data_IF_069836956356
#
_entry.id   IF_069836956356
#
_cell.length_a   1.000
_cell.length_b   1.000
_cell.length_c   1.000
_cell.angle_alpha   90.00
_cell.angle_beta   90.00
_cell.angle_gamma   90.00
#
_symmetry.space_group_name_H-M   'P 1'
#
loop_
_entity.id
_entity.type
_entity.pdbx_description
1 polymer ?
#
# COMPACT_ATOMS: atom_id res chain seq x y z
N UNK A 1 -19.24 26.78 -4.91
CA UNK A 1 -19.65 25.79 -5.98
C UNK A 1 -18.49 24.91 -6.45
N UNK A 2 -18.51 23.90 -6.70
CA UNK A 2 -17.13 22.73 -7.17
C UNK A 2 -16.93 22.14 -6.14
N UNK A 3 -16.95 20.92 -5.73
CA UNK A 3 -17.62 19.32 -7.02
C UNK A 3 -18.08 18.70 -6.31
N UNK A 4 -18.72 18.23 -6.61
CA UNK A 4 -19.49 16.55 -6.28
C UNK A 4 -18.66 15.48 -6.59
N UNK A 5 -18.72 14.88 -5.23
CA UNK A 5 -18.01 13.39 -5.19
C UNK A 5 -16.73 13.95 -4.39
N UNK A 6 -16.63 14.20 -3.22
CA UNK A 6 -15.22 13.77 -2.40
C UNK A 6 -14.94 12.24 -2.43
N UNK A 7 -14.06 11.79 -3.31
CA UNK A 7 -13.61 10.07 -3.27
C UNK A 7 -12.44 9.58 -2.21
N UNK A 8 -13.99 9.00 -1.52
CA UNK A 8 -13.75 8.23 -0.55
C UNK A 8 -12.38 7.23 -0.62
N UNK A 9 -10.88 7.11 0.11
CA UNK A 9 -10.08 6.38 -0.23
C UNK A 9 -10.02 5.00 0.34
N UNK A 10 -10.80 4.39 1.02
CA UNK A 10 -11.62 3.25 1.74
C UNK A 10 -12.52 2.74 0.41
N UNK A 11 -12.61 3.11 -0.54
CA UNK A 11 -13.35 2.78 -1.65
C UNK A 11 -12.15 1.88 -2.54
N UNK A 12 -11.47 2.91 -2.96
CA UNK A 12 -10.21 2.13 -3.66
C UNK A 12 -9.46 0.87 -2.67
N UNK A 13 -9.12 1.53 -1.57
CA UNK A 13 -8.70 0.06 -0.56
C UNK A 13 -9.57 -1.27 -0.82
N UNK A 14 -10.62 -0.52 -1.04
CA UNK A 14 -11.44 -2.22 -1.23
C UNK A 14 -11.64 -2.93 -2.51
N UNK A 15 -11.77 -2.14 -3.29
CA UNK A 15 -11.47 -2.52 -4.97
C UNK A 15 -10.36 -2.91 -5.52
N UNK A 16 -9.01 -2.05 -4.88
CA UNK A 16 -7.67 -3.16 -5.06
C UNK A 16 -7.75 -4.50 -4.39
N UNK A 17 -8.12 -4.39 -2.96
CA UNK A 17 -8.25 -6.05 -2.22
C UNK A 17 -9.29 -7.33 -3.32
N UNK A 18 -10.48 -6.86 -3.98
CA UNK A 18 -10.65 -7.31 -4.90
C UNK A 18 -10.24 -7.52 -6.00
N UNK A 19 -9.30 -6.94 -6.22
CA UNK A 19 -8.53 -6.83 -7.77
C UNK A 19 -7.32 -7.93 -7.34
N UNK A 20 -6.61 -7.26 -5.91
CA UNK A 20 -5.97 -8.58 -5.70
C UNK A 20 -6.15 -10.28 -5.55
N UNK A 21 -7.10 -10.38 -4.74
CA UNK A 21 -7.74 -11.62 -4.79
C UNK A 21 -8.30 -12.06 -6.12
N UNK A 22 -8.49 -11.41 -7.14
CA UNK A 22 -8.54 -11.68 -8.58
C UNK A 22 -7.33 -11.91 -9.14
N UNK A 23 -5.80 -12.02 -8.83
CA UNK A 23 -4.59 -11.69 -9.24
C UNK A 23 -4.70 -11.07 -10.41
N UNK A 24 -5.05 -9.48 -10.60
CA UNK A 24 -5.22 -8.68 -10.92
C UNK A 24 -4.10 -7.88 -10.33
N UNK A 25 -3.22 -7.37 -10.61
CA UNK A 25 -1.96 -7.34 -10.07
C UNK A 25 -2.12 -5.46 -10.14
N UNK A 26 -2.12 -5.17 -11.78
CA UNK A 26 -1.87 -3.89 -12.15
C UNK A 26 -3.06 -2.85 -11.53
N UNK A 27 -4.24 -3.54 -11.37
CA UNK A 27 -5.54 -2.87 -11.13
C UNK A 27 -5.16 -2.29 -9.62
N UNK A 28 -5.53 -4.05 -8.79
CA UNK A 28 -4.88 -3.64 -7.60
C UNK A 28 -3.84 -2.50 -7.04
N UNK A 29 -2.44 -2.47 -7.78
CA UNK A 29 -1.93 -1.06 -7.44
C UNK A 29 -2.17 0.02 -7.98
N UNK A 30 -3.23 0.16 -8.94
CA UNK A 30 -3.54 1.35 -9.33
C UNK A 30 -4.42 1.85 -8.24
N UNK A 31 -5.49 1.16 -7.92
CA UNK A 31 -6.45 1.65 -6.80
C UNK A 31 -5.73 2.07 -5.30
N UNK A 32 -4.75 0.79 -4.92
CA UNK A 32 -3.78 1.72 -3.63
C UNK A 32 -3.04 2.37 -3.82
N UNK A 33 -2.79 2.83 -5.06
CA UNK A 33 -2.04 4.04 -5.13
C UNK A 33 -3.27 5.64 -5.44
N UNK A 34 -4.05 5.33 -5.71
CA UNK A 34 -5.32 6.27 -5.62
C UNK A 34 -5.48 6.49 -4.26
N UNK A 35 -5.38 5.17 -2.86
CA UNK A 35 -5.69 5.92 -2.01
C UNK A 35 -4.63 7.03 -1.12
N UNK A 36 -2.88 7.00 -1.73
CA UNK A 36 -1.90 7.36 -1.15
C UNK A 36 -1.99 8.66 -2.34
N UNK A 37 -2.48 8.98 -3.11
CA UNK A 37 -3.00 10.15 -3.61
C UNK A 37 -3.71 11.12 -2.84
N UNK A 38 -4.92 10.37 -2.63
CA UNK A 38 -5.95 11.15 -1.84
C UNK A 38 -5.67 11.55 -0.60
N UNK A 39 -4.38 11.13 0.13
CA UNK A 39 -3.61 11.18 1.74
C UNK A 39 -2.61 12.09 1.44
N UNK A 40 -2.28 12.62 0.06
CA UNK A 40 -1.18 13.17 0.21
C UNK A 40 -0.80 14.48 0.45
N UNK A 41 -1.73 15.04 0.94
CA UNK A 41 -1.81 16.18 1.33
C UNK A 41 -1.43 16.66 2.58
N UNK A 42 -1.45 17.63 3.76
CA UNK A 42 -0.65 17.35 5.54
C UNK A 42 -1.39 16.41 6.04
N UNK A 43 -0.62 15.21 6.21
CA UNK A 43 -0.97 14.05 6.86
C UNK A 43 -1.44 13.96 8.26
N UNK A 44 -0.65 15.48 8.92
CA UNK A 44 -1.08 15.53 10.16
C UNK A 44 -2.85 15.69 10.41
N UNK A 45 -3.35 15.81 9.51
CA UNK A 45 -4.81 16.33 10.01
C UNK A 45 -5.48 14.82 9.95
N UNK A 46 -4.70 13.87 9.65
CA UNK A 46 -5.64 12.73 9.23
C UNK A 46 -6.16 12.27 10.70
N UNK A 47 -7.41 11.44 10.08
CA UNK A 47 -7.78 10.99 11.84
C UNK A 47 -7.07 9.80 11.56
N UNK A 48 -7.11 8.57 13.17
CA UNK A 48 -6.77 7.68 13.29
C UNK A 48 -7.29 6.22 12.22
N UNK A 49 -8.68 6.75 11.70
CA UNK A 49 -8.97 5.55 10.64
C UNK A 49 -8.87 5.57 9.27
N UNK A 50 -8.37 7.17 9.35
CA UNK A 50 -7.28 7.48 7.88
C UNK A 50 -5.94 7.33 7.86
N UNK A 51 -5.67 6.83 8.74
CA UNK A 51 -4.07 6.70 9.30
C UNK A 51 -4.04 5.21 8.67
N UNK A 52 -4.93 4.35 9.47
CA UNK A 52 -5.10 2.90 8.93
C UNK A 52 -5.73 2.82 7.40
N UNK A 53 -6.62 3.13 7.03
CA UNK A 53 -6.39 2.97 5.78
C UNK A 53 -5.22 3.31 4.68
N UNK A 54 -4.83 4.28 5.38
CA UNK A 54 -3.46 4.83 4.72
C UNK A 54 -2.70 3.27 4.89
N UNK A 55 -1.91 3.40 5.97
CA UNK A 55 -1.39 2.48 6.58
C UNK A 55 -1.98 1.21 5.70
N UNK A 56 -2.93 0.83 5.62
CA UNK A 56 -3.42 -0.20 4.96
C UNK A 56 -2.83 -0.82 3.41
N UNK A 57 -3.25 0.26 3.05
CA UNK A 57 -3.05 0.62 1.16
C UNK A 57 -1.48 0.41 0.92
N UNK A 58 -0.44 1.48 1.59
CA UNK A 58 0.67 0.65 1.94
C UNK A 58 1.50 -0.57 1.90
N UNK A 59 0.78 -1.35 3.36
CA UNK A 59 1.05 -2.70 3.15
C UNK A 59 0.27 -3.80 1.68
N UNK A 60 -0.74 -3.34 1.34
CA UNK A 60 -1.09 -4.11 0.05
C UNK A 60 -0.81 -3.50 -1.00
N UNK A 61 -0.01 -2.50 -1.73
CA UNK A 61 1.19 -2.23 -2.34
C UNK A 61 2.48 -3.06 -2.34
N UNK A 62 2.67 -2.89 -1.23
CA UNK A 62 4.08 -4.05 -0.29
C UNK A 62 3.44 -5.51 -1.30
N UNK A 63 2.55 -6.36 -0.99
CA UNK A 63 2.03 -7.47 -1.57
C UNK A 63 2.10 -7.16 -2.75
N UNK A 64 1.27 -6.72 -3.36
CA UNK A 64 1.11 -6.79 -5.10
C UNK A 64 2.48 -6.25 -5.47
N UNK A 65 3.49 -5.73 -5.08
CA UNK A 65 4.78 -5.24 -5.97
C UNK A 65 5.43 -6.65 -4.92
N UNK A 66 5.28 -7.20 -4.61
CA UNK A 66 6.17 -9.00 -3.85
C UNK A 66 5.41 -9.85 -5.16
N UNK A 67 4.33 -9.64 -5.18
CA UNK A 67 3.57 -10.79 -6.23
C UNK A 67 4.18 -10.44 -7.66
N UNK A 68 4.71 -9.14 -7.98
CA UNK A 68 5.44 -8.90 -9.44
C UNK A 68 6.60 -8.91 -9.74
N UNK A 69 7.10 -9.40 -8.14
CA UNK A 69 8.75 -9.12 -8.23
C UNK A 69 9.52 -7.82 -8.27
N UNK A 70 9.11 -6.88 -8.21
CA UNK A 70 9.20 -5.66 -8.02
C UNK A 70 9.74 -5.29 -6.78
N UNK A 71 10.91 -6.05 -6.21
CA UNK A 71 11.33 -6.07 -4.72
C UNK A 71 11.55 -4.59 -4.24
N UNK A 72 12.12 -3.37 -5.00
CA UNK A 72 12.45 -2.43 -4.06
C UNK A 72 11.27 -1.65 -3.90
N UNK A 73 10.10 -1.81 -4.97
CA UNK A 73 8.95 -0.73 -4.81
C UNK A 73 8.26 -1.45 -3.92
N UNK A 74 8.20 -2.91 -3.85
CA UNK A 74 7.72 -3.87 -2.65
C UNK A 74 8.36 -3.54 -1.24
N UNK A 75 10.08 -2.95 -0.78
CA UNK A 75 10.30 -2.58 0.32
C UNK A 75 9.74 -1.07 0.88
N UNK A 76 10.26 -0.64 0.06
CA UNK A 76 9.69 0.94 0.10
C UNK A 76 8.01 0.86 0.50
N UNK A 77 7.42 0.13 -0.35
CA UNK A 77 5.85 0.35 0.32
C UNK A 77 5.59 -0.45 2.18
N UNK A 78 6.30 -1.66 2.09
CA UNK A 78 6.29 -2.55 3.26
C UNK A 78 6.63 -1.59 4.55
N UNK A 79 7.92 -0.83 4.20
CA UNK A 79 8.64 0.18 4.91
C UNK A 79 7.85 1.72 5.43
N UNK A 80 6.90 2.37 4.40
CA UNK A 80 6.46 3.08 4.46
C UNK A 80 4.86 2.53 5.82
N UNK A 81 4.42 1.60 5.21
CA UNK A 81 3.20 0.69 6.29
C UNK A 81 3.76 0.49 7.66
N UNK A 82 4.62 0.35 8.02
CA UNK A 82 5.38 -0.05 8.99
C UNK A 82 5.52 1.69 9.43
N UNK A 83 6.09 2.75 9.41
CA UNK A 83 6.49 3.76 9.69
C UNK A 83 4.88 4.61 9.90
N UNK A 84 3.89 4.29 9.29
CA UNK A 84 2.45 4.80 9.71
C UNK A 84 1.78 4.32 10.31
N UNK A 85 1.89 2.13 10.76
CA UNK A 85 1.07 1.93 11.85
C UNK A 85 2.45 0.52 11.88
N UNK A 86 3.02 1.30 13.06
CA UNK A 86 4.38 -0.01 13.37
C UNK A 86 3.77 -1.29 13.67
N UNK A 87 3.77 -2.10 13.32
CA UNK A 87 2.78 -3.74 13.97
C UNK A 87 3.73 -4.97 13.35
N UNK A 88 3.10 -5.90 13.82
CA UNK A 88 4.23 -7.62 13.38
C UNK A 88 4.38 -8.01 11.89
N UNK A 89 3.10 -7.81 11.47
CA UNK A 89 2.70 -7.94 10.13
C UNK A 89 3.78 -6.92 9.04
N UNK A 90 3.60 -6.11 9.02
CA UNK A 90 4.46 -5.07 8.44
C UNK A 90 5.71 -5.10 8.67
N UNK A 91 5.90 -5.41 9.86
CA UNK A 91 8.01 -5.50 10.13
C UNK A 91 8.10 -7.10 9.71
N UNK A 92 7.40 -8.25 9.88
CA UNK A 92 7.84 -9.12 9.00
C UNK A 92 7.50 -9.34 7.80
N UNK A 93 6.83 -8.45 6.71
CA UNK A 93 6.60 -8.35 5.61
C UNK A 93 8.46 -7.30 5.32
N UNK A 94 8.63 -6.57 5.71
CA UNK A 94 10.38 -5.65 5.52
C UNK A 94 11.07 -6.62 5.51
N UNK A 95 11.51 -7.63 6.65
CA UNK A 95 12.49 -8.43 6.49
C UNK A 95 12.09 -9.45 5.77
N UNK A 96 11.09 -9.80 5.42
CA UNK A 96 10.82 -11.33 4.28
C UNK A 96 11.99 -10.80 3.03
N UNK A 97 11.07 -9.64 2.49
CA UNK A 97 11.69 -8.52 1.10
C UNK A 97 12.93 -8.42 1.40
N UNK A 98 13.62 -7.68 2.41
CA UNK A 98 15.29 -7.45 2.86
C UNK A 98 15.77 -8.84 2.37
N UNK A 99 15.79 -9.79 2.97
CA UNK A 99 16.19 -11.38 2.69
C UNK A 99 15.95 -11.48 1.43
N UNK A 100 14.75 -11.67 0.57
CA UNK A 100 14.95 -11.30 -0.98
C UNK A 100 15.55 -10.85 -1.72
N UNK A 101 15.69 -9.50 -1.68
CA UNK A 101 16.93 -9.00 -2.06
C UNK A 101 18.03 -9.11 -1.80
N UNK A 102 18.39 -9.69 -0.34
CA UNK A 102 19.84 -10.04 -0.59
C UNK A 102 20.18 -11.55 -0.91
N UNK A 103 19.21 -12.11 -1.74
CA UNK A 103 19.27 -13.49 -2.04
C UNK A 103 19.86 -13.19 -3.49
N UNK A 104 19.71 -11.63 -3.73
CA UNK A 104 19.90 -11.24 -5.71
C UNK A 104 18.75 -11.87 -6.57
N UNK A 105 17.52 -11.85 -5.98
CA UNK A 105 16.29 -11.65 -6.76
C UNK A 105 16.02 -10.17 -7.68
N UNK A 106 16.75 -9.23 -7.48
CA UNK A 106 17.18 -8.05 -7.96
C UNK A 106 17.44 -8.21 -9.78
N UNK A 107 17.00 -9.04 -10.59
CA UNK A 107 17.93 -9.38 -11.80
C UNK A 107 16.85 -8.57 -12.81
#
# INVERSE_FOLDING_TARGET
MISACQEDPSRHLNLGNWYLQKGLLDEAIMEYREVSRLYSGDQSQLTRDEFQVLGKAHFKLAIAYTKKGWWKYALNEAKRSFDIMPNKDSHDLVGLIEEKIAQGLDS
#
